data_IF_076790340340
#
_entry.id   IF_076790340340
#
_cell.length_a   1.000
_cell.length_b   1.000
_cell.length_c   1.000
_cell.angle_alpha   90.00
_cell.angle_beta   90.00
_cell.angle_gamma   90.00
#
_symmetry.space_group_name_H-M   'P 1'
#
loop_
_entity.id
_entity.type
_entity.pdbx_description
1 polymer ?
#
# COMPACT_ATOMS: atom_id res chain seq x y z
N UNK A 1 -9.02 10.53 -7.02
CA UNK A 1 -9.18 8.95 -7.31
C UNK A 1 -7.49 8.67 -7.81
N UNK A 2 -6.54 9.13 -8.69
CA UNK A 2 -5.13 8.35 -8.56
C UNK A 2 -4.41 7.85 -7.59
N UNK A 3 -4.33 8.11 -6.64
CA UNK A 3 -3.30 7.46 -5.43
C UNK A 3 -4.21 6.35 -4.89
N UNK A 4 -5.62 6.03 -4.87
CA UNK A 4 -6.61 5.18 -4.46
C UNK A 4 -6.17 3.99 -5.15
N UNK A 5 -6.03 4.06 -6.62
CA UNK A 5 -5.59 3.32 -7.87
C UNK A 5 -3.98 3.08 -7.47
N UNK A 6 -3.37 3.64 -7.36
CA UNK A 6 -2.26 3.19 -7.01
C UNK A 6 -1.68 2.65 -5.93
N UNK A 7 -2.68 2.84 -4.37
CA UNK A 7 -2.33 2.02 -3.50
C UNK A 7 -2.99 0.58 -3.81
N UNK A 8 -4.02 0.45 -4.88
CA UNK A 8 -4.96 -0.92 -4.76
C UNK A 8 -4.00 -1.95 -5.58
N UNK A 9 -3.19 -0.76 -6.75
CA UNK A 9 -2.21 -1.94 -6.95
C UNK A 9 -1.44 -2.51 -6.76
N UNK A 10 -0.95 -1.27 -5.66
CA UNK A 10 0.24 -1.91 -4.39
C UNK A 10 -0.04 -2.79 -3.56
N UNK A 11 -0.90 -2.93 -2.74
CA UNK A 11 -1.97 -3.85 -2.03
C UNK A 11 -2.24 -5.23 -3.20
N UNK A 12 -2.34 -5.45 -4.27
CA UNK A 12 -2.46 -6.79 -5.22
C UNK A 12 -0.83 -6.64 -5.07
N UNK A 13 0.08 -6.14 -5.47
CA UNK A 13 1.79 -6.39 -5.34
C UNK A 13 1.95 -7.22 -4.41
N UNK A 14 1.85 -6.60 -3.17
CA UNK A 14 2.02 -6.98 -1.34
C UNK A 14 1.18 -8.21 -1.61
N UNK A 15 0.02 -8.60 -1.67
CA UNK A 15 -0.56 -9.65 -1.37
C UNK A 15 -0.32 -10.99 -2.35
N UNK A 16 0.32 -11.13 -3.47
CA UNK A 16 0.99 -11.39 -4.34
C UNK A 16 2.46 -12.63 -3.95
N UNK A 17 3.23 -11.52 -3.38
CA UNK A 17 4.58 -11.48 -2.91
C UNK A 17 4.55 -11.99 -1.74
N UNK A 18 3.28 -11.74 -0.24
CA UNK A 18 3.09 -12.12 0.74
C UNK A 18 2.90 -14.25 0.33
N UNK A 19 1.94 -14.51 -0.18
CA UNK A 19 1.53 -15.54 -0.56
C UNK A 19 2.80 -16.79 -1.23
N UNK A 20 3.80 -16.22 -2.21
CA UNK A 20 4.92 -16.36 -2.55
C UNK A 20 6.07 -16.80 -1.57
N UNK A 21 6.06 -16.40 -0.39
CA UNK A 21 6.72 -16.33 0.76
C UNK A 21 6.13 -16.70 2.16
N UNK A 22 4.98 -17.41 2.18
CA UNK A 22 3.89 -17.75 3.08
C UNK A 22 4.01 -17.13 4.35
N UNK A 23 3.69 -15.44 3.95
CA UNK A 23 3.94 -14.54 4.56
C UNK A 23 2.70 -14.35 5.23
N UNK A 24 2.04 -14.30 6.62
CA UNK A 24 0.64 -13.66 6.98
C UNK A 24 0.41 -12.82 7.89
N UNK A 25 1.48 -11.46 8.16
CA UNK A 25 1.58 -10.16 8.53
C UNK A 25 2.15 -9.59 7.67
N UNK A 26 1.70 -8.62 7.06
CA UNK A 26 2.29 -7.06 6.38
C UNK A 26 2.72 -6.37 7.85
N UNK A 27 3.90 -5.54 7.82
CA UNK A 27 3.99 -4.62 8.79
C UNK A 27 4.44 -3.23 8.31
N UNK A 28 5.48 -3.26 7.11
CA UNK A 28 5.87 -1.99 6.54
C UNK A 28 5.94 -2.55 5.27
N UNK A 29 5.67 -1.29 4.41
CA UNK A 29 5.39 -1.29 2.71
C UNK A 29 6.42 0.01 2.68
N UNK A 30 7.43 0.11 2.01
CA UNK A 30 8.29 1.36 1.88
C UNK A 30 7.88 1.84 0.46
N UNK A 31 7.79 2.84 0.02
CA UNK A 31 7.96 3.24 -1.45
C UNK A 31 8.45 4.37 -1.81
N UNK A 32 9.17 4.44 -2.61
CA UNK A 32 10.65 5.18 -3.18
C UNK A 32 9.52 6.11 -4.62
N UNK A 33 8.84 7.35 -4.82
CA UNK A 33 8.05 7.84 -6.19
C UNK A 33 9.19 8.76 -6.35
N UNK A 34 8.94 8.91 -7.49
CA UNK A 34 10.32 10.31 -8.18
C UNK A 34 9.72 11.78 -8.43
N UNK A 35 10.04 12.72 -8.49
CA UNK A 35 9.90 13.90 -8.23
C UNK A 35 9.04 14.34 -9.03
N UNK A 36 8.74 13.87 -10.41
CA UNK A 36 7.94 13.89 -11.63
C UNK A 36 6.79 13.19 -11.28
N UNK A 37 6.53 12.43 -10.55
CA UNK A 37 5.58 11.22 -10.31
C UNK A 37 4.12 12.59 -9.82
N UNK A 38 4.37 13.36 -9.36
CA UNK A 38 2.86 14.40 -9.38
C UNK A 38 2.00 13.05 -7.93
N UNK A 39 2.79 12.64 -6.98
CA UNK A 39 2.38 11.85 -6.21
C UNK A 39 1.85 12.69 -4.77
N UNK A 40 1.13 12.68 -4.63
CA UNK A 40 0.82 13.49 -2.79
C UNK A 40 0.81 12.83 -1.89
N UNK A 41 2.00 12.81 -1.11
CA UNK A 41 2.14 11.59 -0.25
C UNK A 41 0.92 11.77 1.17
N UNK A 42 0.57 12.63 1.27
CA UNK A 42 -0.57 12.49 2.32
C UNK A 42 -2.12 11.49 1.67
N UNK A 43 -2.36 12.25 0.49
CA UNK A 43 -3.07 11.02 -0.13
C UNK A 43 -2.73 10.13 -0.55
N UNK A 44 -1.38 9.72 -0.60
CA UNK A 44 -1.41 8.22 -0.69
C UNK A 44 -1.37 7.12 0.43
N UNK A 45 -0.99 7.86 1.75
CA UNK A 45 -1.12 7.78 3.34
C UNK A 45 -2.48 7.98 3.51
N UNK A 46 -3.03 7.96 3.34
CA UNK A 46 -4.97 8.22 3.54
C UNK A 46 -5.34 7.06 2.93
N UNK A 47 -5.04 7.13 1.47
CA UNK A 47 -5.58 5.99 0.47
C UNK A 47 -5.37 4.69 0.96
N UNK A 48 -3.86 4.41 1.70
CA UNK A 48 -3.24 3.12 2.46
C UNK A 48 -4.29 3.12 3.70
N UNK A 49 -4.35 3.84 4.69
CA UNK A 49 -4.95 3.77 5.87
C UNK A 49 -6.73 3.29 5.54
N UNK A 50 -7.06 4.24 4.43
CA UNK A 50 -8.93 3.69 3.96
C UNK A 50 -8.68 2.39 3.34
N UNK A 51 -7.91 1.86 2.43
CA UNK A 51 -8.02 0.46 2.10
C UNK A 51 -7.39 -0.61 2.57
N UNK A 52 -6.59 -0.15 3.46
CA UNK A 52 -6.31 -1.28 5.19
C UNK A 52 -7.17 -1.53 6.00
N UNK A 53 -7.72 -0.60 6.44
CA UNK A 53 -8.56 -0.76 7.47
C UNK A 53 -9.66 -1.85 7.72
N UNK A 54 -9.86 -2.36 8.62
CA UNK A 54 -10.73 -3.91 8.24
C UNK A 54 -10.01 -4.74 7.66
N UNK A 55 -9.11 -5.37 7.35
CA UNK A 55 -8.47 -5.96 6.28
C UNK A 55 -7.64 -6.71 6.64
N UNK A 56 -6.46 -7.71 6.36
CA UNK A 56 -5.50 -8.80 6.85
C UNK A 56 -4.67 -7.50 7.23
N UNK A 57 -4.55 -6.71 5.96
CA UNK A 57 -3.22 -5.14 6.36
C UNK A 57 -3.47 -4.15 7.50
N UNK A 58 -4.36 -4.74 8.14
CA UNK A 58 -4.62 -3.56 9.10
C UNK A 58 -3.39 -3.22 10.21
N UNK A 59 -2.66 -2.08 10.37
CA UNK A 59 -1.89 -1.99 11.32
C UNK A 59 -0.70 -1.44 10.52
N UNK A 60 -0.52 -2.24 9.35
CA UNK A 60 0.58 -2.23 8.27
C UNK A 60 0.93 -0.45 7.84
N UNK A 61 2.36 -0.10 8.37
CA UNK A 61 2.61 1.34 7.94
C UNK A 61 3.36 1.52 6.31
N UNK A 62 3.03 2.70 5.74
CA UNK A 62 3.52 2.79 3.81
C UNK A 62 4.37 4.35 4.31
#
# INVERSE_FOLDING_TARGET
>A
MHEMSVVTSLLSIVREEMAKHDVHRLLLVRVRYGALANIVPEALSFAFEALTAGTDFEGAVL
#
